data_IF_100021168168
#
_entry.id   IF_100021168168
#
_cell.length_a   1.000
_cell.length_b   1.000
_cell.length_c   1.000
_cell.angle_alpha   90.00
_cell.angle_beta   90.00
_cell.angle_gamma   90.00
#
_symmetry.space_group_name_H-M   'P 1'
#
loop_
_entity.id
_entity.type
_entity.pdbx_description
1 polymer ?
#
# COMPACT_ATOMS: atom_id res chain seq x y z
N UNK A 1 23.62 -21.19 4.68
CA UNK A 1 22.95 -19.41 4.50
C UNK A 1 22.91 -19.72 6.11
N UNK A 2 23.86 -18.90 6.86
CA UNK A 2 23.55 -18.59 8.40
C UNK A 2 22.17 -18.45 8.52
N UNK A 3 21.32 -18.68 9.96
CA UNK A 3 20.54 -18.18 10.16
C UNK A 3 20.31 -16.64 10.17
N UNK A 4 19.20 -15.51 9.86
CA UNK A 4 19.34 -14.21 9.90
C UNK A 4 19.51 -13.45 11.11
N UNK A 5 19.71 -14.17 12.46
CA UNK A 5 19.84 -13.30 13.59
C UNK A 5 21.39 -13.30 13.67
N UNK A 6 21.95 -14.49 13.05
CA UNK A 6 23.25 -14.43 13.10
C UNK A 6 24.34 -13.73 12.36
N UNK A 7 23.79 -13.37 11.08
CA UNK A 7 23.94 -12.16 10.17
C UNK A 7 23.63 -11.26 10.48
N UNK A 8 22.82 -10.57 11.10
CA UNK A 8 22.72 -9.29 12.15
C UNK A 8 24.13 -9.32 12.99
N UNK A 9 24.40 -10.14 13.71
CA UNK A 9 25.08 -10.34 14.86
C UNK A 9 26.36 -10.36 14.24
N UNK A 10 26.67 -11.06 13.17
CA UNK A 10 28.32 -11.28 12.34
C UNK A 10 28.64 -9.54 11.55
N UNK A 11 27.06 -8.63 11.44
CA UNK A 11 27.33 -7.47 10.83
C UNK A 11 27.90 -6.54 12.09
N UNK A 12 27.38 -6.40 12.89
CA UNK A 12 27.69 -5.73 14.05
C UNK A 12 28.85 -5.80 14.57
N UNK A 13 28.93 -7.28 14.80
CA UNK A 13 31.00 -7.41 15.00
C UNK A 13 31.62 -7.18 14.37
N UNK A 14 31.07 -7.09 13.08
CA UNK A 14 32.60 -6.46 12.03
C UNK A 14 32.15 -4.79 11.49
N UNK A 15 31.48 -4.41 12.13
CA UNK A 15 31.31 -2.18 12.52
C UNK A 15 31.44 -1.98 13.88
N UNK A 16 32.17 -3.22 14.56
CA UNK A 16 32.05 -2.55 15.99
C UNK A 16 33.86 -2.45 16.00
N UNK A 17 34.73 -2.63 14.94
CA UNK A 17 35.93 -2.12 14.32
C UNK A 17 36.08 -0.71 13.94
N UNK A 18 34.97 -0.22 13.26
CA UNK A 18 35.31 1.31 12.81
C UNK A 18 34.80 2.53 13.89
N UNK A 19 33.76 2.17 14.89
CA UNK A 19 33.99 3.47 15.66
C UNK A 19 32.64 3.75 14.88
N UNK A 20 31.77 3.38 14.23
CA UNK A 20 30.92 4.19 13.42
C UNK A 20 29.33 3.95 13.97
N UNK A 21 28.37 3.98 14.43
CA UNK A 21 27.34 3.57 14.78
C UNK A 21 26.50 3.12 13.73
N UNK A 22 26.16 1.71 13.63
CA UNK A 22 25.40 1.05 12.65
C UNK A 22 24.08 0.64 13.05
N UNK A 23 23.15 0.49 11.87
CA UNK A 23 22.24 -0.01 12.02
C UNK A 23 22.45 -1.17 10.47
N UNK A 24 21.25 -2.79 10.99
CA UNK A 24 21.24 -3.68 10.19
C UNK A 24 20.44 -4.10 10.08
N UNK A 25 19.65 -4.35 8.70
CA UNK A 25 18.64 -4.56 8.52
C UNK A 25 18.48 -6.21 7.69
N UNK A 26 17.96 -6.99 8.17
CA UNK A 26 18.18 -8.54 7.68
C UNK A 26 16.55 -8.67 7.34
N UNK A 27 15.91 -9.07 5.92
CA UNK A 27 14.66 -9.66 5.85
C UNK A 27 15.22 -11.15 5.01
N UNK A 28 14.60 -11.99 5.61
CA UNK A 28 14.05 -13.28 4.90
C UNK A 28 13.05 -13.15 4.32
N UNK A 29 12.58 -13.43 2.99
CA UNK A 29 11.85 -13.68 2.25
C UNK A 29 11.20 -14.99 1.94
N UNK A 30 10.15 -15.72 1.95
CA UNK A 30 9.24 -17.04 1.78
C UNK A 30 8.18 -16.85 0.49
N UNK A 31 8.12 -16.76 -0.50
CA UNK A 31 7.18 -16.38 -1.72
C UNK A 31 6.47 -17.87 -2.20
N UNK A 32 5.41 -18.01 -3.04
CA UNK A 32 4.46 -18.28 -3.35
C UNK A 32 3.92 -17.79 -4.43
N UNK A 33 3.86 -18.65 -5.67
CA UNK A 33 2.94 -17.80 -6.87
C UNK A 33 1.98 -19.31 -7.45
N UNK A 34 0.77 -18.66 -7.90
CA UNK A 34 0.14 -19.94 -8.50
C UNK A 34 -0.62 -18.50 -9.66
N UNK A 35 -0.55 -19.10 -10.95
CA UNK A 35 -1.47 -18.52 -11.98
C UNK A 35 -2.51 -19.04 -12.67
N UNK A 36 -3.26 -18.67 -13.30
CA UNK A 36 -4.34 -19.41 -13.97
C UNK A 36 -4.85 -18.49 -15.52
N UNK A 37 -4.73 -18.93 -16.37
CA UNK A 37 -5.25 -18.44 -17.50
C UNK A 37 -6.36 -19.62 -18.49
N UNK A 38 -7.41 -19.15 -19.03
CA UNK A 38 -8.50 -19.54 -20.20
C UNK A 38 -8.90 -20.71 -19.03
N UNK A 39 -8.92 -20.97 -17.91
CA UNK A 39 -9.50 -21.88 -16.90
C UNK A 39 -8.60 -23.36 -16.63
N UNK A 40 -7.39 -22.77 -16.96
CA UNK A 40 -6.44 -24.39 -16.38
C UNK A 40 -5.84 -22.95 -15.64
N UNK A 41 -4.75 -23.97 -14.51
CA UNK A 41 -3.27 -23.49 -14.05
C UNK A 41 -2.39 -23.68 -14.88
N UNK A 42 -1.40 -22.72 -15.13
CA UNK A 42 0.01 -22.79 -15.88
C UNK A 42 1.38 -22.71 -15.28
N UNK A 43 1.05 -21.70 -14.05
CA UNK A 43 2.43 -21.40 -13.76
C UNK A 43 2.39 -21.95 -12.23
N UNK A 44 3.50 -22.27 -11.39
CA UNK A 44 3.19 -22.00 -10.17
C UNK A 44 4.71 -22.28 -9.40
N UNK A 45 5.25 -21.27 -9.01
CA UNK A 45 6.23 -20.63 -8.19
C UNK A 45 6.72 -20.61 -7.00
N UNK A 46 7.89 -21.29 -6.32
CA UNK A 46 8.50 -20.84 -5.08
C UNK A 46 10.04 -20.27 -4.68
N UNK A 47 9.96 -18.82 -4.12
CA UNK A 47 11.48 -18.56 -3.93
C UNK A 47 11.38 -18.61 -2.76
N UNK A 48 12.43 -18.19 -1.96
CA UNK A 48 13.60 -17.70 -0.83
C UNK A 48 14.33 -16.61 -1.32
N UNK A 49 14.74 -16.03 -0.64
CA UNK A 49 15.88 -14.75 -0.72
C UNK A 49 16.06 -14.27 0.88
N UNK A 50 17.13 -13.95 0.70
CA UNK A 50 17.35 -13.12 1.77
C UNK A 50 18.28 -11.54 1.31
N UNK A 51 17.95 -10.44 1.97
CA UNK A 51 18.60 -9.46 1.72
C UNK A 51 18.76 -8.87 3.39
N UNK A 52 20.36 -8.12 2.92
CA UNK A 52 21.02 -7.44 4.46
C UNK A 52 21.51 -6.00 3.67
N UNK A 53 20.86 -5.18 4.54
CA UNK A 53 20.98 -3.58 4.75
C UNK A 53 22.02 -3.33 5.91
N UNK A 54 23.42 -2.54 5.72
CA UNK A 54 24.09 -1.95 6.52
C UNK A 54 23.63 -0.55 6.28
N UNK A 55 23.65 0.46 7.27
CA UNK A 55 23.57 1.37 7.29
C UNK A 55 24.30 2.05 8.66
N UNK A 56 25.44 3.02 8.17
CA UNK A 56 26.62 3.66 8.84
C UNK A 56 26.84 5.08 9.06
N UNK A 57 26.73 5.34 9.72
CA UNK A 57 26.84 6.64 10.47
C UNK A 57 27.80 7.11 10.83
N UNK A 58 28.55 8.30 9.93
CA UNK A 58 29.82 8.86 10.26
C UNK A 58 29.82 10.18 11.22
N UNK A 59 30.01 10.21 12.23
CA UNK A 59 29.58 11.50 12.65
C UNK A 59 31.37 12.93 12.25
N UNK A 60 31.36 13.95 12.22
CA UNK A 60 32.50 14.82 11.86
C UNK A 60 32.02 16.29 12.26
N UNK A 61 32.48 16.31 13.60
CA UNK A 61 31.85 17.40 14.66
C UNK A 61 30.66 17.18 14.97
N UNK A 62 29.81 17.91 14.99
CA UNK A 62 28.13 17.60 15.11
C UNK A 62 27.25 17.51 13.78
N UNK A 63 28.23 17.19 13.04
CA UNK A 63 27.48 16.54 11.44
C UNK A 63 27.30 15.12 11.35
N UNK A 64 26.27 14.54 11.20
CA UNK A 64 26.49 13.18 10.31
C UNK A 64 26.38 13.10 9.11
N UNK A 65 26.84 11.75 8.98
CA UNK A 65 26.87 11.12 7.18
C UNK A 65 26.66 9.82 7.07
N UNK A 66 25.58 9.36 6.43
CA UNK A 66 25.12 8.27 6.38
C UNK A 66 25.51 7.61 4.80
N UNK A 67 25.67 6.58 5.36
CA UNK A 67 26.05 5.62 4.07
C UNK A 67 25.33 4.24 4.20
N UNK A 68 24.24 3.75 3.10
CA UNK A 68 23.55 2.70 3.14
C UNK A 68 23.86 2.11 1.83
N UNK A 69 24.07 0.66 2.25
CA UNK A 69 24.47 -0.91 1.37
C UNK A 69 23.38 -1.50 1.68
N UNK A 70 22.97 -2.29 0.44
CA UNK A 70 22.46 -3.59 0.50
C UNK A 70 22.94 -4.53 -0.54
N UNK A 71 22.82 -6.01 0.19
CA UNK A 71 23.34 -7.11 -0.68
C UNK A 71 22.24 -8.41 -0.44
N UNK A 72 22.44 -8.99 -1.64
CA UNK A 72 21.58 -10.49 -1.43
C UNK A 72 22.26 -11.43 -1.50
N UNK A 73 23.54 -11.49 -1.14
CA UNK A 73 24.96 -12.43 -0.88
C UNK A 73 24.69 -12.88 0.28
N UNK A 74 24.34 -14.39 0.25
CA UNK A 74 24.00 -14.87 1.28
C UNK A 74 25.14 -15.52 2.31
N UNK A 75 26.23 -15.55 1.66
CA UNK A 75 27.73 -15.77 2.54
C UNK A 75 28.03 -14.90 3.29
N UNK A 76 28.43 -15.38 4.48
CA UNK A 76 29.13 -14.70 5.92
C UNK A 76 30.24 -14.39 5.80
N UNK A 77 31.40 -14.61 4.94
CA UNK A 77 32.38 -14.11 4.26
C UNK A 77 32.42 -12.86 3.81
N UNK A 78 30.80 -12.47 3.06
CA UNK A 78 30.85 -11.28 2.62
C UNK A 78 30.43 -10.01 3.08
N UNK A 79 29.75 -10.46 4.44
CA UNK A 79 29.09 -9.57 5.43
C UNK A 79 29.96 -8.43 6.06
N UNK A 80 31.53 -8.82 6.00
CA UNK A 80 32.47 -7.52 6.51
C UNK A 80 32.68 -6.67 5.50
N UNK A 81 32.64 -7.30 4.11
CA UNK A 81 32.78 -6.12 2.86
C UNK A 81 32.00 -5.37 2.65
N UNK A 82 30.40 -6.06 2.90
CA UNK A 82 29.28 -5.27 3.54
C UNK A 82 29.66 -3.76 3.91
N UNK A 83 29.67 -4.22 5.09
CA UNK A 83 29.82 -3.21 6.23
C UNK A 83 30.88 -2.46 6.03
N UNK A 84 31.76 -2.33 5.36
CA UNK A 84 33.23 -1.91 5.32
C UNK A 84 32.61 -1.03 4.10
N UNK A 85 32.05 -1.22 2.98
CA UNK A 85 31.57 -0.89 2.07
C UNK A 85 30.66 0.56 2.38
N UNK A 86 29.10 0.16 3.18
CA UNK A 86 28.65 1.29 4.44
C UNK A 86 29.43 1.87 4.89
N UNK A 87 30.18 1.83 5.78
CA UNK A 87 31.26 2.98 6.11
C UNK A 87 32.14 3.73 5.42
N UNK A 88 32.55 3.04 4.42
CA UNK A 88 33.06 3.95 3.56
C UNK A 88 32.27 4.94 2.64
N UNK A 89 31.15 4.66 2.25
CA UNK A 89 29.84 5.23 1.93
C UNK A 89 29.65 6.90 2.50
N UNK A 90 29.43 6.01 4.27
CA UNK A 90 29.18 7.67 5.04
C UNK A 90 30.10 8.24 5.69
N UNK A 91 31.82 7.94 4.72
CA UNK A 91 32.59 8.99 5.05
C UNK A 91 32.65 10.05 4.08
N UNK A 92 32.49 9.42 2.68
CA UNK A 92 32.60 9.89 0.89
C UNK A 92 30.53 11.07 1.20
N UNK A 93 29.81 10.37 2.04
CA UNK A 93 28.54 10.95 2.10
C UNK A 93 28.82 12.49 2.40
N UNK A 94 27.50 13.64 1.96
CA UNK A 94 27.61 14.98 2.44
C UNK A 94 26.93 15.13 3.77
N UNK A 95 26.38 16.02 4.16
CA UNK A 95 26.07 16.17 5.67
C UNK A 95 24.90 15.52 5.28
N UNK A 96 24.04 15.11 6.27
CA UNK A 96 22.75 14.27 6.27
C UNK A 96 21.72 15.49 6.85
N UNK A 97 20.97 15.63 6.35
CA UNK A 97 19.74 16.82 6.00
C UNK A 97 18.80 16.71 6.91
N UNK A 98 18.49 15.51 7.57
CA UNK A 98 17.18 15.01 8.50
C UNK A 98 18.27 14.11 9.81
N UNK A 99 18.99 15.05 9.78
CA UNK A 99 19.66 14.33 11.37
C UNK A 99 18.75 14.48 12.74
N UNK A 100 19.31 13.31 13.53
CA UNK A 100 18.19 13.29 14.57
C UNK A 100 18.94 12.17 15.40
N UNK A 101 19.23 12.16 16.84
CA UNK A 101 20.05 11.18 17.50
C UNK A 101 19.43 10.23 17.11
N UNK A 102 20.47 9.04 17.37
CA UNK A 102 20.25 7.56 17.26
C UNK A 102 19.55 7.12 18.32
N UNK A 103 18.26 6.00 18.23
CA UNK A 103 18.06 5.49 19.08
C UNK A 103 18.58 4.56 19.77
N UNK A 104 18.46 4.50 21.27
CA UNK A 104 18.93 3.36 22.24
C UNK A 104 18.19 2.54 22.74
N UNK A 105 18.24 1.18 22.84
CA UNK A 105 17.50 0.44 22.99
C UNK A 105 18.51 -0.67 24.00
N UNK A 106 18.04 -1.12 24.36
CA UNK A 106 18.27 -2.49 25.75
C UNK A 106 17.30 -3.84 25.60
N UNK A 107 17.66 -4.47 24.68
CA UNK A 107 17.40 -6.23 24.80
C UNK A 107 16.98 -6.61 23.57
N UNK A 108 16.99 -8.30 23.53
CA UNK A 108 15.68 -8.74 22.01
C UNK A 108 14.61 -9.03 22.59
N UNK A 109 13.55 -8.63 21.58
CA UNK A 109 12.65 -9.43 21.82
C UNK A 109 12.58 -10.78 22.01
N UNK A 110 11.42 -11.19 23.09
CA UNK A 110 11.19 -12.46 23.36
C UNK A 110 11.50 -13.64 21.98
N UNK A 111 10.71 -13.17 20.75
CA UNK A 111 10.84 -14.06 19.56
C UNK A 111 12.06 -13.83 18.75
N UNK A 112 13.18 -13.09 19.17
CA UNK A 112 14.51 -13.28 18.52
C UNK A 112 14.63 -14.05 17.93
N UNK A 113 14.97 -15.17 18.69
CA UNK A 113 15.33 -16.65 18.29
C UNK A 113 14.94 -17.92 17.94
N UNK A 114 13.54 -17.72 17.22
CA UNK A 114 12.26 -18.67 16.87
C UNK A 114 12.44 -18.20 15.55
N UNK A 115 11.89 -19.94 15.05
CA UNK A 115 12.18 -20.01 13.95
C UNK A 115 11.68 -19.27 12.78
N UNK A 116 11.71 -18.87 11.39
CA UNK A 116 11.70 -18.11 10.69
C UNK A 116 10.62 -18.57 9.91
N UNK A 117 8.93 -18.31 9.87
CA UNK A 117 7.80 -18.81 8.90
C UNK A 117 7.89 -18.46 7.41
N UNK A 118 7.27 -19.84 6.62
CA UNK A 118 7.58 -19.79 5.34
C UNK A 118 6.50 -20.36 4.76
N UNK A 119 6.45 -20.34 3.39
CA UNK A 119 4.86 -20.38 2.58
C UNK A 119 5.46 -21.29 1.68
N UNK A 120 4.65 -22.07 0.63
CA UNK A 120 4.55 -22.63 -0.69
C UNK A 120 3.66 -23.25 -1.26
N UNK A 121 3.71 -23.55 -2.45
CA UNK A 121 1.97 -23.55 -3.09
C UNK A 121 1.05 -24.43 -2.06
N UNK A 122 1.61 -24.91 -1.46
CA UNK A 122 0.09 -25.80 -0.23
C UNK A 122 -0.63 -24.70 0.31
N UNK A 123 0.09 -23.56 0.43
CA UNK A 123 -1.02 -22.95 1.31
C UNK A 123 -2.42 -21.99 0.11
N UNK A 124 -2.01 -22.52 -1.35
CA UNK A 124 -3.18 -21.80 -1.95
C UNK A 124 -3.98 -23.20 -2.01
N UNK A 125 -4.14 -24.51 -1.66
CA UNK A 125 -5.06 -25.98 -1.64
C UNK A 125 -6.04 -25.14 -1.42
N UNK A 126 -6.85 -24.74 -0.54
CA UNK A 126 -8.24 -24.82 -1.08
C UNK A 126 -9.19 -23.49 -1.73
N UNK A 127 -7.75 -22.76 -2.16
CA UNK A 127 -8.29 -21.53 -3.25
C UNK A 127 -8.43 -22.22 -4.43
N UNK A 128 -7.23 -23.34 -4.58
CA UNK A 128 -7.39 -23.61 -6.24
C UNK A 128 -8.28 -25.06 -6.51
N UNK A 129 -8.57 -25.53 -4.84
CA UNK A 129 -9.82 -26.68 -5.24
C UNK A 129 -11.05 -25.98 -5.63
N UNK A 130 -11.79 -24.44 -5.24
CA UNK A 130 -12.25 -23.70 -5.07
C UNK A 130 -12.27 -23.31 -6.58
N UNK A 131 -11.61 -22.42 -7.07
CA UNK A 131 -11.23 -22.16 -8.32
C UNK A 131 -11.30 -23.35 -9.58
N UNK A 132 -11.11 -24.33 -9.12
CA UNK A 132 -11.27 -25.61 -10.10
C UNK A 132 -12.86 -26.08 -10.53
N UNK A 133 -14.04 -25.73 -9.28
CA UNK A 133 -14.83 -25.76 -10.02
C UNK A 133 -15.44 -24.65 -10.93
N UNK A 134 -14.56 -23.82 -10.67
CA UNK A 134 -15.47 -22.20 -11.26
C UNK A 134 -14.37 -22.66 -12.98
N UNK A 135 -13.75 -23.37 -13.42
CA UNK A 135 -12.89 -23.79 -14.27
C UNK A 135 -13.83 -24.57 -15.59
N UNK A 136 -15.00 -25.53 -15.10
CA UNK A 136 -15.75 -26.13 -15.20
C UNK A 136 -16.91 -25.17 -16.22
N UNK A 137 -17.29 -23.84 -15.83
CA UNK A 137 -18.12 -23.02 -16.07
C UNK A 137 -18.05 -22.63 -17.67
N UNK A 138 -19.02 -21.61 -18.16
CA UNK A 138 -19.09 -20.54 -19.43
C UNK A 138 -17.96 -19.38 -19.32
N UNK A 139 -17.63 -19.25 -18.37
CA UNK A 139 -16.49 -17.94 -18.43
C UNK A 139 -15.31 -18.31 -18.25
N UNK A 140 -14.84 -17.44 -18.87
CA UNK A 140 -13.00 -17.45 -19.19
C UNK A 140 -12.25 -17.00 -17.77
N UNK A 141 -11.64 -17.73 -16.95
CA UNK A 141 -11.29 -17.30 -15.95
C UNK A 141 -9.95 -16.93 -15.75
N UNK A 142 -9.17 -15.81 -15.71
CA UNK A 142 -7.44 -15.26 -15.62
C UNK A 142 -7.14 -15.14 -14.49
N UNK A 143 -5.97 -15.40 -13.94
CA UNK A 143 -5.32 -14.60 -12.44
C UNK A 143 -4.35 -15.04 -11.79
N UNK A 144 -4.06 -14.62 -10.58
CA UNK A 144 -3.04 -14.97 -9.76
C UNK A 144 -3.41 -15.18 -8.65
N UNK A 145 -2.48 -15.82 -7.85
CA UNK A 145 -2.84 -15.81 -6.06
C UNK A 145 -1.42 -16.10 -5.81
N UNK A 146 -0.81 -15.03 -4.90
CA UNK A 146 0.40 -14.49 -4.72
C UNK A 146 0.42 -14.70 -2.88
N UNK A 147 1.60 -15.06 -2.47
CA UNK A 147 1.44 -15.41 -0.77
C UNK A 147 2.88 -15.20 -0.18
N UNK A 148 3.48 -14.00 0.48
CA UNK A 148 4.67 -14.04 1.00
C UNK A 148 4.66 -13.71 2.51
N UNK A 149 6.02 -14.71 3.27
CA UNK A 149 5.99 -14.40 3.94
C UNK A 149 7.30 -13.62 4.13
N UNK A 150 7.35 -12.68 5.26
CA UNK A 150 8.65 -11.62 5.04
C UNK A 150 8.88 -11.51 6.66
N UNK A 151 10.09 -11.87 7.26
CA UNK A 151 10.66 -12.20 8.45
C UNK A 151 12.04 -10.75 8.22
N UNK A 152 11.41 -9.54 8.91
CA UNK A 152 12.39 -8.52 9.54
C UNK A 152 13.09 -8.68 10.76
N UNK A 153 14.61 -8.56 10.53
CA UNK A 153 15.48 -8.31 11.70
C UNK A 153 15.66 -6.83 11.44
N UNK A 154 15.82 -6.25 12.47
CA UNK A 154 16.55 -4.71 12.73
C UNK A 154 17.19 -5.17 14.07
N UNK A 155 18.82 -4.63 13.78
CA UNK A 155 19.88 -4.20 14.96
C UNK A 155 20.33 -2.99 14.78
N UNK A 156 21.07 -2.36 15.87
CA UNK A 156 21.11 -1.39 15.99
C UNK A 156 22.76 -1.54 16.79
N UNK A 157 24.08 -0.94 16.29
CA UNK A 157 25.03 -0.65 17.56
C UNK A 157 24.65 -0.22 18.76
N UNK A 158 23.74 0.53 18.61
CA UNK A 158 23.42 1.50 19.99
C UNK A 158 22.14 0.50 20.93
N UNK A 159 22.25 -1.00 20.74
CA UNK A 159 21.47 -1.63 21.53
C UNK A 159 19.60 -2.15 20.99
N UNK A 160 19.14 -1.01 20.03
CA UNK A 160 18.19 -1.27 19.37
C UNK A 160 17.83 -2.82 18.70
N UNK A 161 17.07 -3.53 19.19
CA UNK A 161 16.56 -5.03 18.34
C UNK A 161 15.12 -4.92 18.26
N UNK A 162 14.69 -5.50 16.82
CA UNK A 162 13.18 -5.46 16.70
C UNK A 162 13.32 -6.87 15.48
N UNK A 163 12.03 -7.68 15.88
CA UNK A 163 11.75 -8.75 15.02
C UNK A 163 10.18 -8.72 13.96
N UNK A 164 10.12 -8.70 13.47
CA UNK A 164 8.57 -8.45 12.39
C UNK A 164 7.89 -9.59 11.57
N UNK A 165 7.11 -10.77 11.64
CA UNK A 165 7.39 -11.24 10.16
C UNK A 165 6.04 -10.60 9.50
N UNK A 166 5.79 -10.69 8.40
CA UNK A 166 4.80 -9.81 7.40
C UNK A 166 4.28 -11.22 6.67
N UNK A 167 3.05 -11.68 6.98
CA UNK A 167 2.41 -12.29 5.97
C UNK A 167 1.48 -11.33 5.26
N UNK A 168 1.60 -11.88 3.88
CA UNK A 168 1.25 -11.07 2.80
C UNK A 168 0.75 -12.30 1.68
N UNK A 169 -0.89 -11.71 1.26
CA UNK A 169 -1.07 -12.62 0.60
C UNK A 169 -2.19 -12.01 -0.13
N UNK A 170 -2.72 -12.48 -1.62
CA UNK A 170 -3.93 -11.66 -2.41
C UNK A 170 -3.95 -12.86 -3.46
N UNK A 171 -5.48 -12.50 -3.90
CA UNK A 171 -6.13 -13.19 -4.99
C UNK A 171 -7.22 -12.54 -5.79
N UNK A 172 -6.44 -12.53 -7.20
CA UNK A 172 -6.77 -12.12 -7.94
C UNK A 172 -7.75 -12.33 -9.20
N UNK A 173 -9.11 -12.24 -9.82
CA UNK A 173 -9.86 -13.42 -10.73
C UNK A 173 -10.03 -12.41 -11.76
N UNK A 174 -10.18 -12.41 -13.45
CA UNK A 174 -10.44 -11.65 -13.91
C UNK A 174 -10.92 -13.02 -15.22
N UNK A 175 -12.72 -12.40 -15.19
CA UNK A 175 -13.94 -13.84 -15.69
C UNK A 175 -13.93 -13.35 -17.19
N UNK A 176 -13.80 -13.43 -18.01
CA UNK A 176 -14.32 -13.29 -19.63
C UNK A 176 -15.56 -13.98 -20.12
N UNK A 177 -16.59 -12.86 -21.10
CA UNK A 177 -17.60 -13.73 -21.32
C UNK A 177 -18.07 -12.66 -22.78
N UNK A 178 -18.04 -13.30 -23.83
CA UNK A 178 -18.74 -12.61 -25.27
C UNK A 178 -18.19 -11.40 -25.30
N UNK A 179 -17.05 -11.13 -25.03
CA UNK A 179 -16.06 -9.74 -25.32
C UNK A 179 -16.28 -8.98 -23.54
N UNK A 180 -16.88 -9.50 -23.09
CA UNK A 180 -17.05 -8.61 -21.48
C UNK A 180 -16.02 -9.01 -20.79
N UNK A 181 -15.67 -8.74 -19.69
CA UNK A 181 -14.23 -8.33 -18.87
C UNK A 181 -15.12 -7.96 -17.56
N UNK A 182 -14.47 -8.61 -16.39
CA UNK A 182 -14.58 -8.14 -15.14
C UNK A 182 -13.56 -8.15 -13.85
N UNK A 183 -13.40 -7.64 -13.32
CA UNK A 183 -12.03 -8.24 -11.84
C UNK A 183 -12.76 -8.29 -10.64
N UNK A 184 -12.04 -9.52 -10.05
CA UNK A 184 -12.55 -9.39 -8.57
C UNK A 184 -10.95 -9.54 -7.69
N UNK A 185 -10.74 -8.70 -7.05
CA UNK A 185 -9.32 -8.89 -6.06
C UNK A 185 -9.68 -8.54 -4.95
N UNK A 186 -8.51 -9.83 -3.74
CA UNK A 186 -9.20 -9.34 -1.75
C UNK A 186 -7.54 -10.11 -1.90
N UNK A 187 -7.26 -9.50 -0.27
CA UNK A 187 -5.90 -9.59 0.17
C UNK A 187 -6.27 -10.51 1.44
N UNK A 188 -5.13 -11.33 1.63
CA UNK A 188 -5.52 -12.82 2.55
C UNK A 188 -3.99 -12.72 2.82
N UNK A 189 -4.11 -12.52 4.51
CA UNK A 189 -2.40 -12.46 4.65
C UNK A 189 -2.31 -13.98 5.08
N UNK A 190 -2.78 -14.86 5.43
CA UNK A 190 -2.48 -16.55 5.69
C UNK A 190 -3.35 -17.46 5.00
N UNK A 191 -3.89 -17.08 3.42
CA UNK A 191 -4.95 -17.56 2.79
C UNK A 191 -5.69 -18.34 3.67
N UNK A 192 -5.75 -17.65 4.61
CA UNK A 192 -7.42 -18.73 5.37
C UNK A 192 -8.61 -17.79 4.71
N UNK A 193 -9.58 -18.82 4.73
CA UNK A 193 -10.94 -18.62 4.39
C UNK A 193 -11.20 -17.67 3.14
N UNK A 194 -10.43 -17.95 1.57
CA UNK A 194 -10.66 -17.25 0.38
C UNK A 194 -11.64 -17.20 -0.05
N UNK A 195 -12.77 -16.46 -0.08
CA UNK A 195 -13.81 -16.73 -0.73
C UNK A 195 -14.10 -16.79 -1.78
N UNK A 196 -13.36 -17.69 -2.90
CA UNK A 196 -13.68 -17.93 -4.14
C UNK A 196 -14.70 -17.69 -4.59
N UNK A 197 -15.86 -18.63 -4.23
CA UNK A 197 -16.82 -19.13 -4.54
C UNK A 197 -17.91 -17.67 -4.56
N UNK A 198 -17.48 -16.59 -3.83
CA UNK A 198 -18.43 -15.47 -3.75
C UNK A 198 -17.68 -14.58 -4.91
N UNK A 199 -16.61 -14.50 -4.59
CA UNK A 199 -15.86 -13.73 -6.34
C UNK A 199 -16.24 -14.45 -7.79
N UNK A 200 -16.30 -15.99 -7.55
CA UNK A 200 -16.55 -16.07 -9.14
C UNK A 200 -18.36 -15.66 -9.23
N UNK A 201 -18.98 -15.66 -7.92
CA UNK A 201 -20.52 -15.03 -8.26
C UNK A 201 -20.57 -13.38 -8.57
N UNK A 202 -19.95 -12.64 -7.90
CA UNK A 202 -19.80 -11.31 -8.30
C UNK A 202 -19.20 -10.81 -9.68
N UNK A 203 -18.11 -11.64 -10.29
CA UNK A 203 -17.79 -11.74 -11.94
C UNK A 203 -18.96 -12.04 -12.56
N UNK A 204 -19.48 -13.36 -12.05
CA UNK A 204 -20.77 -13.69 -13.41
C UNK A 204 -21.65 -12.59 -13.22
N UNK A 205 -22.25 -11.91 -12.04
CA UNK A 205 -23.23 -11.10 -11.98
C UNK A 205 -22.42 -9.52 -12.80
N UNK A 206 -21.39 -9.18 -12.86
CA UNK A 206 -21.00 -7.92 -13.19
C UNK A 206 -21.03 -8.57 -14.94
N UNK A 207 -20.87 -10.05 -15.04
CA UNK A 207 -20.68 -10.11 -16.58
C UNK A 207 -22.20 -9.91 -16.86
N UNK A 208 -22.92 -10.81 -16.33
CA UNK A 208 -24.61 -10.58 -16.41
C UNK A 208 -24.98 -9.22 -17.08
N UNK A 209 -24.14 -7.87 -16.40
CA UNK A 209 -24.76 -6.37 -16.32
C UNK A 209 -24.27 -6.30 -18.23
N UNK A 210 -23.15 -6.87 -18.76
CA UNK A 210 -22.37 -6.15 -20.04
C UNK A 210 -23.90 -7.05 -20.89
N UNK A 211 -24.67 -7.61 -20.50
CA UNK A 211 -25.36 -8.12 -21.72
C UNK A 211 -26.47 -6.96 -21.97
N UNK A 212 -26.52 -6.07 -21.54
CA UNK A 212 -26.51 -4.39 -22.35
C UNK A 212 -25.23 -3.82 -21.85
N UNK A 213 -24.93 -2.91 -22.95
CA UNK A 213 -23.86 -2.09 -23.57
C UNK A 213 -24.50 -0.57 -23.76
N UNK A 214 -23.87 0.38 -23.02
CA UNK A 214 -24.41 1.69 -23.68
C UNK A 214 -23.30 2.34 -23.42
N UNK A 215 -23.19 3.13 -24.68
CA UNK A 215 -22.25 3.90 -24.76
C UNK A 215 -22.65 5.43 -24.21
N UNK A 216 -21.87 6.30 -23.32
CA UNK A 216 -22.07 7.56 -22.82
C UNK A 216 -21.23 8.70 -23.26
N UNK A 217 -21.21 9.80 -23.60
CA UNK A 217 -20.38 10.63 -23.89
C UNK A 217 -18.72 10.80 -23.24
N UNK A 218 -18.06 12.10 -23.38
CA UNK A 218 -17.33 11.86 -21.93
C UNK A 218 -17.87 13.26 -21.55
N UNK A 219 -18.05 13.18 -19.60
CA UNK A 219 -18.40 14.31 -19.28
C UNK A 219 -18.22 14.53 -17.49
N UNK A 220 -18.95 15.13 -16.65
CA UNK A 220 -19.59 14.71 -15.49
C UNK A 220 -20.40 13.86 -15.07
N UNK A 221 -20.37 12.86 -14.11
CA UNK A 221 -21.16 12.08 -13.57
C UNK A 221 -21.53 11.60 -12.16
N UNK A 222 -22.78 11.59 -11.75
CA UNK A 222 -22.83 10.72 -10.24
C UNK A 222 -22.33 9.29 -10.19
N UNK A 223 -21.28 9.25 -9.47
CA UNK A 223 -20.52 8.27 -9.76
C UNK A 223 -20.09 7.28 -8.61
N UNK A 224 -20.66 6.25 -8.17
CA UNK A 224 -20.58 5.41 -6.59
C UNK A 224 -19.30 4.70 -7.03
N UNK A 225 -18.26 4.78 -6.35
CA UNK A 225 -16.95 4.40 -6.22
C UNK A 225 -16.97 3.59 -4.92
N UNK A 226 -16.74 1.96 -5.17
CA UNK A 226 -16.47 0.89 -4.27
C UNK A 226 -15.63 0.65 -3.26
N UNK A 227 -15.04 0.50 -2.31
CA UNK A 227 -13.91 0.50 -1.62
C UNK A 227 -12.29 0.53 -2.50
N UNK A 228 -12.23 -0.53 -3.45
CA UNK A 228 -11.23 -0.75 -4.26
C UNK A 228 -10.77 0.38 -4.84
N UNK A 229 -11.76 0.92 -5.94
CA UNK A 229 -11.52 2.27 -6.59
C UNK A 229 -10.94 3.62 -5.32
N UNK A 230 -11.81 3.50 -4.51
CA UNK A 230 -11.34 4.19 -3.13
C UNK A 230 -10.18 4.03 -2.78
N UNK A 231 -9.67 2.85 -2.74
CA UNK A 231 -7.70 2.68 -2.01
C UNK A 231 -7.31 3.19 -3.55
N UNK A 232 -7.79 2.80 -4.80
CA UNK A 232 -7.00 3.46 -6.06
C UNK A 232 -6.62 4.72 -5.80
N UNK A 233 -7.06 5.46 -5.36
CA UNK A 233 -7.14 7.02 -5.24
C UNK A 233 -6.42 7.53 -3.53
N UNK A 234 -6.96 6.82 -2.68
CA UNK A 234 -6.19 7.30 -1.01
C UNK A 234 -5.30 6.51 -0.84
N UNK A 235 -4.66 5.15 -1.69
CA UNK A 235 -3.17 4.73 -1.40
C UNK A 235 -2.11 6.04 -2.35
N UNK A 236 -2.41 6.78 -3.19
CA UNK A 236 -1.29 7.88 -4.05
C UNK A 236 -1.63 8.74 -3.10
N UNK A 237 -3.13 8.97 -2.56
CA UNK A 237 -3.19 10.59 -1.92
C UNK A 237 -2.10 10.64 -0.40
N UNK A 238 -2.46 8.92 0.24
CA UNK A 238 -1.33 8.63 1.08
C UNK A 238 0.12 9.05 0.87
N UNK A 239 0.79 8.21 -0.16
CA UNK A 239 2.44 8.08 -0.91
C UNK A 239 2.80 9.68 -1.10
N UNK A 240 1.91 10.75 -1.23
CA UNK A 240 1.72 12.20 -1.68
C UNK A 240 1.60 12.64 -0.34
N UNK A 241 1.34 12.71 0.66
CA UNK A 241 1.28 13.35 2.10
C UNK A 241 2.51 13.59 2.53
N UNK A 242 3.52 14.51 2.05
CA UNK A 242 4.90 14.21 2.45
C UNK A 242 4.69 15.50 3.68
N UNK A 243 5.16 15.51 5.08
CA UNK A 243 5.12 16.69 5.81
C UNK A 243 6.11 18.30 5.37
N UNK A 244 7.68 17.73 4.88
CA UNK A 244 8.61 19.06 5.01
C UNK A 244 7.92 19.32 3.03
N UNK A 245 7.62 18.44 1.84
CA UNK A 245 7.39 19.29 0.90
C UNK A 245 6.29 20.08 1.05
N UNK A 246 5.03 19.63 1.94
CA UNK A 246 4.34 20.29 2.28
C UNK A 246 4.90 22.19 2.60
N UNK A 247 5.38 22.04 3.94
CA UNK A 247 6.14 23.17 4.57
C UNK A 247 6.74 24.16 3.57
N UNK A 248 7.28 23.16 2.50
CA UNK A 248 8.02 23.82 1.73
C UNK A 248 7.60 24.52 0.21
N UNK A 249 6.10 24.47 0.11
CA UNK A 249 5.25 24.81 -1.27
C UNK A 249 5.34 23.97 -1.98
N UNK A 250 6.02 22.47 -2.42
CA UNK A 250 6.15 21.63 -3.04
C UNK A 250 4.94 20.23 -3.37
N UNK A 251 3.78 20.60 -2.60
CA UNK A 251 2.89 18.87 -2.19
C UNK A 251 1.54 20.10 -2.68
N UNK A 252 0.20 19.20 -2.96
CA UNK A 252 -1.30 19.57 -2.69
C UNK A 252 -1.62 20.44 -1.53
N UNK A 253 -0.62 19.29 -0.49
CA UNK A 253 -0.97 19.66 1.06
C UNK A 253 -0.17 21.16 1.30
N UNK A 254 0.40 22.12 0.63
CA UNK A 254 1.00 23.23 1.18
C UNK A 254 -0.01 24.37 0.89
N UNK A 255 -0.17 25.08 2.05
CA UNK A 255 -1.19 25.96 2.24
C UNK A 255 -0.90 27.24 1.29
N UNK A 256 -1.73 28.35 0.87
CA UNK A 256 -1.65 29.23 0.28
C UNK A 256 -1.40 30.39 1.52
N UNK A 257 0.76 30.59 0.97
CA UNK A 257 0.91 31.63 1.98
C UNK A 257 2.00 31.14 2.88
N UNK A 258 1.91 29.64 2.62
CA UNK A 258 3.28 29.10 3.31
C UNK A 258 2.14 28.35 4.48
N UNK A 259 3.64 27.03 4.88
CA UNK A 259 3.31 26.13 5.75
C UNK A 259 2.25 25.06 5.23
N UNK A 260 1.28 24.16 5.93
CA UNK A 260 0.68 23.36 5.22
C UNK A 260 -1.32 23.45 5.65
N UNK A 261 -1.61 22.68 5.47
CA UNK A 261 -3.26 22.49 4.74
C UNK A 261 -3.67 21.66 6.27
N UNK A 262 -3.04 21.24 7.22
CA UNK A 262 -2.90 20.67 8.35
C UNK A 262 -4.20 21.57 9.14
N UNK A 263 -5.02 20.93 9.78
CA UNK A 263 -6.49 21.66 10.30
C UNK A 263 -7.72 22.65 8.87
N UNK A 264 -7.30 22.26 7.46
CA UNK A 264 -8.20 22.61 6.52
C UNK A 264 -9.40 21.27 6.75
N UNK A 265 -10.54 21.97 6.71
CA UNK A 265 -11.79 20.89 6.50
C UNK A 265 -11.50 20.29 4.94
N UNK A 266 -11.42 19.27 4.61
CA UNK A 266 -11.41 18.79 3.64
C UNK A 266 -13.21 18.56 3.44
N UNK A 267 -13.84 17.67 3.55
CA UNK A 267 -15.45 17.24 3.69
C UNK A 267 -16.08 17.40 4.85
N UNK A 268 -17.16 17.66 4.48
CA UNK A 268 -18.71 17.29 5.58
C UNK A 268 -18.48 16.46 5.85
N UNK A 269 -18.21 14.57 5.53
CA UNK A 269 -18.44 13.66 6.07
C UNK A 269 -17.39 13.58 7.02
N UNK A 270 -17.65 12.90 7.92
CA UNK A 270 -17.37 12.58 9.39
C UNK A 270 -16.32 11.27 8.94
N UNK A 271 -15.56 11.82 7.44
CA UNK A 271 -14.18 10.78 7.22
C UNK A 271 -12.92 10.90 7.82
N UNK A 272 -12.34 9.64 7.97
CA UNK A 272 -11.60 9.55 8.93
C UNK A 272 -10.01 8.23 8.22
N UNK A 273 -9.57 8.95 7.64
CA UNK A 273 -8.53 8.25 7.25
C UNK A 273 -7.14 7.96 8.18
N UNK A 274 -6.63 7.05 8.00
CA UNK A 274 -5.51 6.75 9.23
C UNK A 274 -4.90 5.43 8.52
N UNK A 275 -3.60 5.37 9.24
CA UNK A 275 -2.75 3.95 9.43
C UNK A 275 -2.99 3.57 11.23
N UNK A 276 -2.47 1.99 10.75
CA UNK A 276 -2.86 1.30 12.46
C UNK A 276 -1.85 0.12 12.16
N UNK A 277 -0.43 -0.08 12.74
CA UNK A 277 0.10 -1.36 12.29
C UNK A 277 -0.74 -2.35 13.56
N UNK A 278 -1.58 -2.38 14.19
CA UNK A 278 -2.11 -3.38 15.08
C UNK A 278 -3.48 -3.17 14.63
N UNK A 279 -4.20 -2.59 13.42
CA UNK A 279 -5.58 -3.26 12.88
C UNK A 279 -5.45 -4.53 12.57
N UNK A 280 -6.19 -4.60 13.15
CA UNK A 280 -6.74 -6.31 13.03
C UNK A 280 -7.57 -7.03 11.58
N UNK A 281 -6.96 -7.88 11.18
CA UNK A 281 -6.58 -8.55 10.09
C UNK A 281 -5.74 -7.91 8.94
N UNK A 282 -5.25 -6.25 9.20
CA UNK A 282 -4.62 -5.58 8.76
C UNK A 282 -2.99 -5.18 9.12
N UNK A 283 -2.55 -6.56 9.85
CA UNK A 283 -1.59 -5.90 10.96
C UNK A 283 0.00 -5.91 9.72
N UNK A 284 0.95 -4.73 10.28
CA UNK A 284 2.12 -4.76 9.77
C UNK A 284 3.10 -4.27 10.85
N UNK A 285 4.13 -4.12 10.09
CA UNK A 285 5.42 -3.77 11.35
C UNK A 285 5.70 -2.74 11.67
N UNK A 286 5.02 -2.83 13.13
CA UNK A 286 4.75 -1.69 14.03
C UNK A 286 6.39 -0.97 14.72
N UNK A 287 7.31 -1.20 13.55
CA UNK A 287 8.52 -0.15 13.62
C UNK A 287 9.37 0.64 12.40
N UNK A 288 10.00 1.25 12.47
CA UNK A 288 10.60 1.70 11.18
C UNK A 288 11.26 0.95 10.81
N UNK A 289 12.07 0.57 10.11
CA UNK A 289 12.48 -0.58 8.97
C UNK A 289 13.36 -0.22 7.64
N UNK A 290 13.66 1.13 7.30
CA UNK A 290 14.07 1.59 6.00
C UNK A 290 15.60 1.48 5.58
N UNK A 291 15.90 0.54 4.34
CA UNK A 291 17.55 0.72 4.06
C UNK A 291 17.78 2.08 3.59
N UNK A 292 16.19 2.88 3.06
CA UNK A 292 16.93 3.95 2.26
C UNK A 292 16.01 5.47 2.91
N UNK A 293 16.55 6.47 2.99
CA UNK A 293 15.68 8.32 3.60
C UNK A 293 14.42 8.59 2.53
N UNK A 294 13.34 8.96 2.78
CA UNK A 294 12.38 9.68 2.22
C UNK A 294 12.12 10.26 2.92
N UNK A 295 11.26 11.62 2.32
CA UNK A 295 10.52 12.99 3.54
C UNK A 295 10.29 11.85 3.94
N UNK A 296 9.33 10.91 4.23
CA UNK A 296 8.18 10.24 5.03
C UNK A 296 9.00 9.53 6.13
N UNK A 297 9.83 9.06 6.25
CA UNK A 297 10.89 7.55 6.66
C UNK A 297 12.41 8.74 6.60
N UNK A 298 13.24 8.14 8.54
CA UNK A 298 14.69 8.55 7.96
C UNK A 298 15.09 7.17 8.35
N UNK A 299 16.47 7.02 8.20
CA UNK A 299 17.73 6.36 8.34
C UNK A 299 17.68 6.40 10.23
N UNK A 300 17.94 7.73 10.30
CA UNK A 300 17.77 7.83 11.51
C UNK A 300 16.55 7.35 12.65
N UNK A 301 15.36 7.11 11.95
CA UNK A 301 14.45 6.50 12.89
C UNK A 301 13.87 4.85 12.59
N UNK A 302 15.50 4.15 12.03
CA UNK A 302 15.04 2.50 12.24
C UNK A 302 15.17 2.43 13.64
N UNK A 303 14.09 1.10 13.86
CA UNK A 303 13.85 1.14 15.10
C UNK A 303 12.43 1.93 15.89
N UNK A 304 12.36 3.27 15.60
CA UNK A 304 11.09 3.50 16.07
C UNK A 304 9.77 3.09 15.85
N UNK A 305 9.19 3.24 17.10
CA UNK A 305 7.80 2.56 16.86
C UNK A 305 6.53 2.88 16.61
N UNK A 306 5.81 2.53 15.50
CA UNK A 306 4.54 3.42 14.59
C UNK A 306 3.51 2.81 14.78
N UNK A 307 2.80 4.15 15.90
CA UNK A 307 1.50 4.02 16.21
C UNK A 307 0.45 4.02 15.50
N UNK A 308 -0.80 4.09 15.61
CA UNK A 308 -1.85 4.99 14.92
C UNK A 308 -1.39 6.24 14.57
N UNK A 309 -1.78 6.72 13.33
CA UNK A 309 -1.73 7.91 13.10
C UNK A 309 -3.19 8.36 12.21
N UNK A 310 -4.05 9.36 12.55
CA UNK A 310 -5.22 9.86 11.96
C UNK A 310 -4.06 10.84 10.84
N UNK A 311 -4.73 10.50 9.44
CA UNK A 311 -3.76 11.85 8.86
C UNK A 311 -5.36 13.01 7.81
N UNK A 312 -6.31 12.19 7.81
CA UNK A 312 -7.82 12.95 8.38
C UNK A 312 -8.78 12.23 9.02
N UNK A 313 -8.79 13.53 9.71
CA UNK A 313 -10.05 12.67 10.84
C UNK A 313 -10.88 13.79 10.87
N UNK A 314 -12.27 13.10 11.27
CA UNK A 314 -13.37 13.74 10.77
C UNK A 314 -13.72 15.01 9.68
N UNK A 315 -13.37 14.32 8.26
CA UNK A 315 -12.99 15.31 7.33
C UNK A 315 -12.12 16.41 7.01
N UNK A 316 -11.15 16.60 8.61
CA UNK A 316 -10.04 17.54 8.62
C UNK A 316 -8.66 16.86 8.25
N UNK A 317 -7.99 17.80 7.23
CA UNK A 317 -6.19 17.26 7.90
C UNK A 317 -5.68 17.70 9.50
N UNK A 318 -5.27 16.13 9.22
CA UNK A 318 -5.27 16.21 10.66
C UNK A 318 -3.33 16.01 11.05
N UNK A 319 -2.95 15.49 10.26
CA UNK A 319 -1.51 14.86 10.17
C UNK A 319 -1.07 14.93 8.68
N UNK A 320 0.12 15.13 8.78
CA UNK A 320 1.59 14.65 7.49
C UNK A 320 2.64 14.02 8.53
N UNK A 321 2.90 13.01 7.85
CA UNK A 321 4.44 11.74 7.69
C UNK A 321 5.37 13.26 7.94
N UNK A 322 6.17 12.76 9.03
CA UNK A 322 7.76 13.68 9.31
C UNK A 322 8.18 12.97 10.12
N UNK A 323 9.86 12.60 9.58
CA UNK A 323 10.56 12.32 10.29
C UNK A 323 10.97 12.88 11.31
N UNK A 324 11.86 11.99 12.59
CA UNK A 324 12.40 12.80 13.41
C UNK A 324 12.97 14.45 13.14
N UNK A 325 14.44 14.27 12.11
CA UNK A 325 14.62 15.32 11.62
C UNK A 325 14.15 16.41 11.31
N UNK A 326 12.73 16.32 10.13
CA UNK A 326 12.06 16.96 9.98
C UNK A 326 11.26 17.66 10.81
N UNK A 327 10.20 16.81 11.65
CA UNK A 327 9.78 17.04 12.65
C UNK A 327 10.11 18.42 13.71
N UNK A 328 11.33 18.10 14.19
CA UNK A 328 12.44 19.03 15.02
C UNK A 328 12.30 20.22 14.16
N UNK A 329 12.81 20.24 13.09
CA UNK A 329 13.24 21.55 11.96
C UNK A 329 11.98 22.21 12.03
N UNK A 330 10.48 21.84 11.81
CA UNK A 330 9.48 22.88 11.81
C UNK A 330 8.80 22.71 13.01
N UNK A 331 9.09 21.92 14.16
CA UNK A 331 8.42 22.07 15.33
C UNK A 331 7.06 21.56 15.26
N UNK A 332 7.19 20.61 14.76
CA UNK A 332 5.92 19.19 14.86
C UNK A 332 6.24 18.10 15.62
N UNK A 333 5.44 17.54 15.50
CA UNK A 333 5.29 16.11 16.20
C UNK A 333 5.79 15.04 14.94
N UNK A 334 6.76 13.94 15.44
CA UNK A 334 7.07 13.18 14.32
C UNK A 334 6.01 12.13 14.13
N UNK A 335 5.75 11.97 12.75
CA UNK A 335 4.70 10.86 12.48
C UNK A 335 5.39 9.81 11.60
N UNK A 336 5.77 8.10 11.35
CA UNK A 336 5.35 7.54 10.75
C UNK A 336 4.52 6.68 10.43
N UNK A 337 4.39 6.71 8.35
CA UNK A 337 2.89 5.59 8.35
C UNK A 337 3.20 4.71 8.34
N UNK A 338 2.77 3.62 9.30
CA UNK A 338 2.24 2.38 8.88
C UNK A 338 1.96 1.62 7.35
N UNK A 339 2.00 0.49 7.06
CA UNK A 339 1.90 -0.40 5.74
C UNK A 339 1.16 -0.94 5.52
N UNK A 340 -0.25 -0.16 6.22
CA UNK A 340 -1.88 0.02 5.55
C UNK A 340 -2.62 1.03 5.69
N UNK A 341 -3.82 1.27 5.01
CA UNK A 341 -4.65 2.31 5.09
C UNK A 341 -5.93 2.39 4.97
N UNK A 342 -6.92 2.78 6.17
CA UNK A 342 -7.91 2.56 6.63
C UNK A 342 -8.61 3.72 6.21
N UNK A 343 -9.84 3.51 5.92
CA UNK A 343 -10.94 5.15 6.39
C UNK A 343 -12.24 4.42 6.68
N UNK A 344 -12.88 5.41 7.85
CA UNK A 344 -14.08 5.20 7.82
C UNK A 344 -14.87 6.31 8.16
N UNK A 345 -16.22 6.05 8.40
CA UNK A 345 -16.89 7.52 8.55
C UNK A 345 -18.38 7.59 8.02
N UNK A 346 -18.86 6.41 7.19
CA UNK A 346 -19.66 5.87 5.99
C UNK A 346 -20.48 5.08 6.85
N UNK A 347 -22.08 4.81 6.57
CA UNK A 347 -22.73 4.34 7.29
C UNK A 347 -23.97 3.49 6.34
N UNK A 348 -24.15 4.12 5.10
CA UNK A 348 -24.38 2.95 3.76
C UNK A 348 -24.57 1.96 3.69
N UNK A 349 -24.77 0.79 3.03
CA UNK A 349 -24.61 -0.32 2.53
C UNK A 349 -24.52 0.21 0.71
N UNK A 350 -23.91 -0.51 0.52
CA UNK A 350 -23.25 -0.40 -1.24
C UNK A 350 -24.90 -0.42 -2.27
N UNK A 351 -25.71 -1.92 -1.99
CA UNK A 351 -26.91 -1.72 -2.39
C UNK A 351 -28.23 -0.57 -2.06
N UNK A 352 -27.84 -0.05 -0.63
CA UNK A 352 -28.82 1.18 -0.41
C UNK A 352 -28.58 2.56 -1.35
N UNK A 353 -27.09 2.64 -1.33
CA UNK A 353 -26.61 3.88 -2.22
C UNK A 353 -27.18 3.56 -3.78
N UNK A 354 -27.04 2.31 -3.96
CA UNK A 354 -27.52 2.14 -5.79
C UNK A 354 -28.42 2.33 -5.33
N UNK A 355 -29.62 1.97 -4.61
CA UNK A 355 -30.93 2.01 -5.18
C UNK A 355 -31.79 3.53 -4.51
N UNK A 356 -30.98 4.42 -4.08
CA UNK A 356 -31.29 5.73 -4.43
C UNK A 356 -30.33 6.82 -5.15
N UNK A 357 -29.91 5.71 -6.23
CA UNK A 357 -29.28 6.62 -7.18
C UNK A 357 -30.37 6.58 -8.57
N UNK A 358 -30.76 7.68 -8.93
CA UNK A 358 -32.20 7.37 -10.06
C UNK A 358 -31.12 7.41 -11.29
N UNK A 359 -30.37 7.97 -11.65
CA UNK A 359 -29.21 7.62 -12.57
C UNK A 359 -28.30 8.46 -12.07
N UNK A 360 -26.87 6.97 -12.54
CA UNK A 360 -25.32 7.17 -11.83
C UNK A 360 -24.53 6.23 -12.63
N UNK A 361 -23.42 5.89 -12.30
CA UNK A 361 -22.37 5.06 -12.56
C UNK A 361 -21.61 4.16 -11.18
N UNK A 362 -21.44 2.77 -11.19
CA UNK A 362 -21.03 2.31 -10.47
C UNK A 362 -19.28 2.35 -11.33
N UNK A 363 -18.37 2.92 -10.61
CA UNK A 363 -17.13 2.44 -11.28
C UNK A 363 -16.42 1.92 -9.94
N UNK A 364 -16.32 0.37 -10.85
CA UNK A 364 -15.57 -0.98 -10.01
C UNK A 364 -14.05 -0.68 -10.11
N UNK A 365 -13.86 -0.20 -11.11
CA UNK A 365 -12.27 -0.55 -11.80
C UNK A 365 -11.73 0.89 -11.84
N UNK A 366 -9.96 1.32 -11.05
CA UNK A 366 -9.51 2.12 -12.18
C UNK A 366 -8.02 1.24 -12.28
N UNK A 367 -7.21 2.00 -13.32
CA UNK A 367 -6.25 1.46 -13.87
C UNK A 367 -5.08 2.76 -14.74
N UNK A 368 -3.92 2.40 -14.69
CA UNK A 368 -2.89 3.35 -14.98
C UNK A 368 -2.91 4.61 -14.59
N UNK A 369 -3.22 4.59 -13.00
CA UNK A 369 -3.27 5.84 -12.83
C UNK A 369 -1.57 6.60 -12.49
N UNK A 370 -1.91 7.92 -13.34
CA UNK A 370 -0.55 9.15 -13.46
C UNK A 370 -0.94 10.03 -12.98
N UNK A 371 -0.01 10.86 -12.69
CA UNK A 371 -0.07 12.32 -11.93
C UNK A 371 0.43 13.35 -13.57
N UNK A 372 -0.60 13.87 -13.66
CA UNK A 372 -0.71 15.19 -15.10
C UNK A 372 -0.27 16.05 -14.06
N UNK A 373 -0.47 16.22 -12.36
CA UNK A 373 0.10 17.76 -11.72
C UNK A 373 0.04 17.59 -10.70
N UNK A 374 1.43 17.83 -9.98
CA UNK A 374 1.60 16.94 -8.30
C UNK A 374 0.94 18.17 -7.52
N UNK A 375 1.05 19.89 -7.79
CA UNK A 375 0.63 21.01 -7.10
C UNK A 375 -0.67 20.61 -6.42
N UNK A 376 -1.95 19.95 -7.81
CA UNK A 376 -3.17 20.22 -7.14
C UNK A 376 -3.58 18.49 -6.75
N UNK A 377 -2.69 17.63 -7.04
CA UNK A 377 -2.29 15.90 -7.04
C UNK A 377 -3.35 15.70 -7.78
N UNK A 378 -3.59 16.78 -9.15
CA UNK A 378 -4.31 15.85 -10.58
C UNK A 378 -4.15 14.53 -10.64
N UNK A 379 -4.92 13.98 -10.84
CA UNK A 379 -4.35 11.67 -10.83
C UNK A 379 -5.36 12.17 -12.99
N UNK A 380 -4.78 11.31 -13.69
CA UNK A 380 -5.68 10.50 -14.41
C UNK A 380 -5.32 8.80 -14.78
N UNK A 381 -5.84 8.49 -15.37
CA UNK A 381 -6.13 6.83 -15.38
C UNK A 381 -7.20 6.48 -16.12
N UNK A 382 -7.67 5.06 -16.30
CA UNK A 382 -8.56 4.77 -17.03
C UNK A 382 -9.47 3.82 -16.20
N UNK A 383 -10.67 3.61 -16.61
CA UNK A 383 -12.39 3.40 -16.15
C UNK A 383 -12.01 1.44 -16.42
N UNK A 384 -11.45 0.80 -17.54
CA UNK A 384 -11.01 -0.24 -17.81
C UNK A 384 -12.11 -1.46 -16.91
N UNK A 385 -12.69 -1.91 -17.58
CA UNK A 385 -13.61 -3.04 -17.08
C UNK A 385 -14.52 -2.98 -15.96
N UNK A 386 -14.81 -1.59 -15.77
CA UNK A 386 -15.25 -1.30 -14.42
C UNK A 386 -16.39 -0.24 -14.69
N UNK A 387 -17.21 0.26 -15.62
CA UNK A 387 -18.08 1.39 -15.88
C UNK A 387 -19.17 0.84 -15.77
N UNK A 388 -20.37 0.57 -14.85
CA UNK A 388 -21.93 0.37 -15.09
C UNK A 388 -22.47 1.21 -14.53
N UNK A 389 -23.68 1.52 -15.80
CA UNK A 389 -25.31 2.30 -15.53
C UNK A 389 -25.77 1.97 -14.48
N UNK A 390 -26.35 3.05 -13.54
CA UNK A 390 -27.47 2.83 -12.30
C UNK A 390 -28.81 3.67 -12.91
N UNK A 391 -29.48 2.77 -12.83
CA UNK A 391 -30.75 3.64 -13.29
C UNK A 391 -32.16 3.17 -12.54
N UNK A 392 -33.13 3.91 -12.11
CA UNK A 392 -33.82 3.68 -11.32
C UNK A 392 -33.42 2.39 -9.95
N UNK A 393 -32.41 3.04 -9.24
CA UNK A 393 -32.22 1.96 -8.22
C UNK A 393 -31.45 0.67 -8.41
N UNK A 394 -31.16 0.48 -9.64
CA UNK A 394 -30.75 -0.97 -10.40
C UNK A 394 -29.51 -0.74 -11.24
N UNK A 395 -28.77 -1.82 -11.31
CA UNK A 395 -27.91 -1.40 -12.39
C UNK A 395 -27.52 -2.31 -13.50
N UNK A 396 -28.30 -1.59 -14.80
CA UNK A 396 -28.95 -1.73 -15.87
C UNK A 396 -28.21 -2.04 -16.95
N UNK A 397 -26.76 -1.96 -17.17
CA UNK A 397 -25.68 -2.25 -17.95
C UNK A 397 -24.25 -2.07 -18.13
N UNK A 398 -23.55 -2.10 -18.93
CA UNK A 398 -21.88 -1.89 -18.96
C UNK A 398 -21.83 -0.42 -19.64
N UNK A 399 -20.97 0.23 -19.30
CA UNK A 399 -20.75 1.50 -20.36
C UNK A 399 -19.61 1.00 -20.70
N UNK A 400 -19.14 2.23 -21.71
CA UNK A 400 -17.63 2.07 -22.66
C UNK A 400 -16.61 3.10 -21.35
N UNK A 401 -15.37 2.42 -21.76
CA UNK A 401 -14.60 2.91 -20.99
C UNK A 401 -14.25 4.01 -21.15
N UNK A 402 -13.46 5.12 -20.16
CA UNK A 402 -13.17 6.41 -20.55
C UNK A 402 -11.66 6.76 -19.74
N UNK A 403 -11.31 7.87 -19.89
CA UNK A 403 -10.09 8.23 -19.29
C UNK A 403 -10.46 9.10 -17.84
N UNK A 404 -9.76 9.37 -17.00
CA UNK A 404 -10.63 10.15 -16.03
C UNK A 404 -9.50 11.21 -15.56
N UNK A 405 -9.86 12.48 -14.78
CA UNK A 405 -9.05 13.49 -14.45
C UNK A 405 -9.60 13.60 -13.08
N UNK A 406 -8.95 13.35 -11.75
CA UNK A 406 -9.82 13.27 -10.72
C UNK A 406 -8.24 13.90 -9.33
N UNK A 407 -8.98 14.80 -8.65
CA UNK A 407 -7.78 14.80 -7.37
C UNK A 407 -8.26 14.03 -6.48
N UNK A 408 -7.58 13.30 -5.60
CA UNK A 408 -7.92 12.47 -4.05
C UNK A 408 -8.59 13.80 -3.15
N UNK A 409 -7.35 14.76 -3.50
CA UNK A 409 -7.74 15.94 -2.63
C UNK A 409 -9.44 16.58 -3.07
N UNK A 410 -9.40 16.62 -3.78
CA UNK A 410 -11.14 17.51 -4.43
C UNK A 410 -12.30 16.04 -4.40
N UNK A 411 -12.01 15.09 -4.76
CA UNK A 411 -12.76 14.06 -4.69
C UNK A 411 -13.08 14.32 -3.70
N UNK A 412 -12.40 14.11 -2.08
CA UNK A 412 -13.28 13.61 -1.05
C UNK A 412 -13.54 15.29 -0.52
N UNK A 413 -13.41 16.50 -1.38
CA UNK A 413 -14.20 17.65 -0.96
C UNK A 413 -15.81 17.55 -1.33
N UNK A 414 -15.86 16.74 -2.85
CA UNK A 414 -17.13 16.68 -3.25
C UNK A 414 -17.87 15.40 -2.99
N UNK A 415 -17.34 14.40 -1.71
CA UNK A 415 -17.92 13.35 -1.98
C UNK A 415 -19.11 13.76 -0.84
N UNK A 416 -20.32 12.81 -1.45
CA UNK A 416 -21.76 13.21 -0.30
C UNK A 416 -22.65 12.31 0.07
N UNK A 417 -21.91 11.60 0.05
CA UNK A 417 -22.57 9.84 0.80
C UNK A 417 -20.85 9.43 1.21
N UNK A 418 -21.04 8.51 2.07
CA UNK A 418 -19.98 7.48 2.33
C UNK A 418 -20.32 6.10 3.09
N UNK A 419 -20.48 5.20 2.63
CA UNK A 419 -20.80 3.68 3.02
C UNK A 419 -19.90 3.33 4.14
N UNK A 420 -20.56 1.94 4.99
CA UNK A 420 -19.64 1.29 5.49
C UNK A 420 -18.34 0.98 5.00
N UNK A 421 -17.21 1.30 5.72
CA UNK A 421 -15.78 0.80 4.99
C UNK A 421 -15.44 -1.24 5.13
N UNK A 422 -15.24 -1.40 4.08
CA UNK A 422 -14.29 -3.01 4.02
C UNK A 422 -12.99 -2.94 4.14
N UNK A 423 -12.59 -4.32 4.30
CA UNK A 423 -11.44 -4.46 3.58
C UNK A 423 -11.32 -4.93 2.20
N UNK A 424 -10.33 -3.99 1.78
CA UNK A 424 -10.35 -4.26 -0.28
C UNK A 424 -8.67 -4.33 -0.25
N UNK A 425 -8.66 -5.15 -1.83
CA UNK A 425 -7.79 -4.59 -2.49
C UNK A 425 -8.11 -4.21 -3.74
N UNK A 426 -7.04 -2.74 -3.47
CA UNK A 426 -6.76 -1.95 -4.85
C UNK A 426 -6.46 -2.18 -6.23
N UNK A 427 -6.95 -2.16 -7.28
CA UNK A 427 -6.51 -3.10 -8.41
C UNK A 427 -5.06 -2.17 -8.85
N UNK A 428 -4.63 -0.96 -8.99
CA UNK A 428 -3.88 -0.26 -9.60
C UNK A 428 -2.67 -0.43 -8.87
N UNK A 429 -3.01 -1.02 -7.35
CA UNK A 429 -1.79 -1.08 -6.39
C UNK A 429 -1.12 -1.94 -6.02
N UNK A 430 -2.29 -3.16 -6.42
CA UNK A 430 -2.08 -4.41 -5.50
C UNK A 430 -0.85 -5.46 -5.35
N UNK A 431 0.40 -4.75 -6.34
CA UNK A 431 1.64 -5.25 -6.12
C UNK A 431 2.04 -4.46 -4.62
N UNK A 432 1.51 -3.57 -4.70
CA UNK A 432 2.58 -2.97 -3.30
C UNK A 432 1.88 -2.59 -2.21
N UNK A 433 0.75 -2.57 -2.14
CA UNK A 433 -0.58 -2.35 -1.28
C UNK A 433 -1.90 -3.05 -1.27
N UNK A 434 -1.49 -4.59 -0.35
CA UNK A 434 -2.52 -5.42 0.13
C UNK A 434 -3.20 -4.93 1.16
N UNK A 435 -3.04 -4.11 2.30
CA UNK A 435 -3.48 -3.83 3.47
C UNK A 435 -4.69 -2.72 3.49
N UNK A 436 -5.59 -2.56 3.21
CA UNK A 436 -6.49 -2.03 3.01
C UNK A 436 -8.29 -1.80 3.44
N UNK A 437 -8.84 -0.56 4.51
CA UNK A 437 -9.96 -0.90 4.46
C UNK A 437 -10.68 0.13 3.42
N UNK A 438 -11.96 0.74 2.65
CA UNK A 438 -12.25 1.77 2.74
C UNK A 438 -13.81 1.57 2.20
N UNK A 439 -14.41 3.03 2.43
CA UNK A 439 -15.84 2.81 1.70
C UNK A 439 -15.96 2.95 0.95
N UNK A 440 -17.38 3.10 0.14
CA UNK A 440 -17.68 3.91 -1.14
C UNK A 440 -17.87 4.93 -0.47
N UNK A 441 -17.65 5.25 -1.48
CA UNK A 441 -17.66 7.24 -1.69
C UNK A 441 -18.97 7.44 -2.93
N UNK A 442 -19.72 8.38 -2.88
CA UNK A 442 -20.90 9.19 -4.29
C UNK A 442 -20.09 10.49 -3.96
N UNK A 443 -19.50 10.32 -5.67
CA UNK A 443 -19.10 11.55 -6.40
C UNK A 443 -19.88 12.11 -7.12
N UNK A 444 -20.75 12.92 -6.58
CA UNK A 444 -22.00 13.72 -7.66
C UNK A 444 -21.63 14.12 -9.28
N UNK A 445 -20.15 14.63 -9.42
CA UNK A 445 -19.61 15.24 -10.83
C UNK A 445 -18.21 14.62 -10.98
N UNK A 446 -18.02 12.72 -10.61
CA UNK A 446 -16.21 12.40 -11.25
C UNK A 446 -16.38 12.53 -12.48
N UNK A 447 -15.42 12.80 -13.11
CA UNK A 447 -14.92 13.62 -13.96
C UNK A 447 -14.24 12.29 -15.33
N UNK A 448 -15.02 11.96 -15.90
CA UNK A 448 -14.40 10.78 -17.35
C UNK A 448 -14.09 11.88 -18.73
N UNK A 449 -12.92 12.36 -18.45
CA UNK A 449 -12.53 13.26 -19.33
C UNK A 449 -12.47 12.72 -20.79
N UNK A 450 -12.38 11.74 -21.11
CA UNK A 450 -12.48 11.17 -22.98
C UNK A 450 -12.82 9.74 -22.68
N UNK A 451 -13.97 9.17 -23.67
CA UNK A 451 -13.79 8.07 -24.23
C UNK A 451 -12.73 7.32 -24.72
N UNK A 452 -12.29 6.25 -23.57
CA UNK A 452 -11.44 5.24 -24.31
C UNK A 452 -12.09 3.76 -24.83
N UNK A 453 -11.21 3.51 -26.04
CA UNK A 453 -11.33 2.05 -26.83
C UNK A 453 -10.41 1.27 -25.94
N UNK A 454 -9.63 1.34 -25.14
CA UNK A 454 -8.59 0.55 -24.50
C UNK A 454 -9.07 -0.50 -23.56
N UNK A 455 -9.15 -1.86 -23.73
CA UNK A 455 -9.94 -3.12 -23.23
C UNK A 455 -9.05 -3.85 -22.24
#
# INVERSE_FOLDING_TARGET
MIPAQDAVDLALAAASGSAQDTVVIVTDRAEASLRWAGNSMTTNGVSTSRSTAVISFARRGDAFHVGSLRSSVVDPDAIGALVAAAAQAAQAAPEARDTAPLLTGNGEPDDWGDPVPTTGVGAFAEAARALSAGFGRADRLYGFAHHIVETTFLATSTGVRRRFTQPTGSVEITAKRGGASAWAGISTPWFLDVPVGGMLAELEARLGWAQRSVDLPAGRYETLMPPSTVADMMIYLNWSMDGRSAQEGRSALSAPGGGTRVGERLSDLPLTLYSDPTAVGLECAPFVHTPAGSERVSLFDNGMDIGRVDWIRDGVIHALPYPRGAAAEFGVDPAAPADNLLMTGGTASLPDMIAATERGLLLTTLWYIRTVDPITLLLTGLTRDGVYLIEDGAITGAVNNFRFNESPLDLLRRASEAGVASPTLPREWSDWATRAVMPTLRIPDFHMSSVSQAQ
#
